data_IF_309810777594
#
_entry.id   IF_309810777594
#
_cell.length_a   1.000
_cell.length_b   1.000
_cell.length_c   1.000
_cell.angle_alpha   90.00
_cell.angle_beta   90.00
_cell.angle_gamma   90.00
#
_symmetry.space_group_name_H-M   'P 1'
#
loop_
_entity.id
_entity.type
_entity.pdbx_description
1 polymer ?
#
# COMPACT_ATOMS: atom_id res chain seq x y z
N UNK A 1 6.08 -15.34 2.09
CA UNK A 1 6.96 -14.09 1.28
C UNK A 1 7.05 -14.45 -0.35
N UNK A 2 6.83 -15.80 -0.65
CA UNK A 2 6.61 -15.78 -2.12
C UNK A 2 5.70 -14.79 -2.69
N UNK A 3 4.55 -14.89 -2.48
CA UNK A 3 3.09 -14.63 -2.94
C UNK A 3 3.50 -12.98 -3.47
N UNK A 4 3.96 -11.87 -2.45
CA UNK A 4 4.22 -10.71 -2.70
C UNK A 4 5.08 -10.35 -3.96
N UNK A 5 5.92 -11.39 -3.81
CA UNK A 5 7.49 -11.09 -5.00
C UNK A 5 6.66 -11.81 -6.45
N UNK A 6 6.18 -12.84 -6.38
CA UNK A 6 5.35 -13.39 -7.76
C UNK A 6 3.84 -12.26 -7.93
N UNK A 7 3.54 -11.90 -7.05
CA UNK A 7 2.52 -10.95 -7.61
C UNK A 7 2.81 -9.57 -8.15
N UNK A 8 4.11 -8.76 -7.88
CA UNK A 8 5.12 -7.79 -8.53
C UNK A 8 5.50 -8.69 -10.03
N UNK A 9 6.20 -9.51 -10.01
CA UNK A 9 6.60 -10.56 -10.94
C UNK A 9 5.76 -10.23 -12.28
N UNK A 10 4.42 -10.55 -11.96
CA UNK A 10 3.45 -10.89 -13.11
C UNK A 10 2.30 -9.33 -13.21
N UNK A 11 2.37 -8.50 -12.43
CA UNK A 11 2.00 -7.45 -13.19
C UNK A 11 3.08 -6.66 -14.17
N UNK A 12 4.59 -6.64 -13.60
CA UNK A 12 5.72 -6.04 -14.43
C UNK A 12 5.51 -6.72 -15.95
N UNK A 13 6.03 -8.43 -15.69
CA UNK A 13 5.65 -8.74 -16.89
C UNK A 13 4.07 -8.50 -18.36
N UNK A 14 3.38 -8.35 -17.57
CA UNK A 14 1.83 -8.22 -18.23
C UNK A 14 2.00 -6.86 -18.29
N UNK A 15 2.23 -5.74 -18.07
CA UNK A 15 2.39 -4.19 -18.03
C UNK A 15 3.22 -4.30 -19.49
N UNK A 16 4.76 -4.68 -19.36
CA UNK A 16 5.50 -5.07 -20.53
C UNK A 16 5.40 -5.77 -21.67
N UNK A 17 4.19 -6.84 -21.39
CA UNK A 17 3.54 -7.50 -22.99
C UNK A 17 2.65 -6.35 -23.50
N UNK A 18 1.82 -5.81 -22.48
CA UNK A 18 0.66 -5.43 -22.75
C UNK A 18 1.05 -3.72 -23.69
N UNK A 19 2.00 -3.18 -23.17
CA UNK A 19 2.56 -1.99 -24.12
C UNK A 19 3.63 -2.39 -24.88
N UNK A 20 4.29 -3.58 -25.60
CA UNK A 20 4.81 -4.25 -26.59
C UNK A 20 3.80 -4.44 -27.58
N UNK A 21 2.39 -5.21 -27.03
CA UNK A 21 1.16 -5.54 -28.51
C UNK A 21 0.58 -4.21 -28.81
N UNK A 22 0.01 -2.93 -27.89
CA UNK A 22 -0.42 -1.94 -28.04
C UNK A 22 0.37 -1.08 -28.61
N UNK A 23 1.90 -1.46 -28.83
CA UNK A 23 2.77 -0.58 -29.59
C UNK A 23 2.84 0.93 -28.59
N UNK A 24 2.41 1.30 -27.57
CA UNK A 24 2.22 2.41 -26.48
C UNK A 24 3.33 3.03 -26.06
N UNK A 25 4.76 2.02 -26.37
CA UNK A 25 5.83 2.53 -26.05
C UNK A 25 5.95 3.11 -24.11
N UNK A 26 6.34 4.14 -23.76
CA UNK A 26 6.50 4.69 -22.69
C UNK A 26 4.98 4.67 -21.63
N UNK A 27 4.30 4.64 -22.40
CA UNK A 27 2.27 4.91 -22.04
C UNK A 27 1.96 3.93 -20.52
N UNK A 28 1.73 4.53 -20.14
CA UNK A 28 1.46 3.96 -18.68
C UNK A 28 0.25 3.10 -19.15
N UNK A 29 -0.43 1.88 -19.25
CA UNK A 29 -1.04 0.87 -18.96
C UNK A 29 -1.69 0.90 -17.75
N UNK A 30 -3.39 1.55 -16.98
CA UNK A 30 -3.65 1.28 -15.58
C UNK A 30 -4.26 -0.51 -15.88
N UNK A 31 -3.51 -1.59 -15.09
CA UNK A 31 -4.08 -2.95 -14.87
C UNK A 31 -5.38 -2.67 -13.52
N UNK A 32 -6.47 -3.41 -14.41
CA UNK A 32 -7.35 -4.15 -13.08
C UNK A 32 -6.30 -5.06 -12.24
N UNK A 33 -7.13 -5.05 -11.05
CA UNK A 33 -7.29 -6.27 -9.86
C UNK A 33 -7.19 -7.24 -10.52
N UNK A 34 -6.22 -8.22 -11.13
CA UNK A 34 -6.15 -9.95 -11.76
C UNK A 34 -5.85 -10.69 -10.99
N UNK A 35 -5.11 -10.53 -9.69
CA UNK A 35 -5.11 -11.49 -8.69
C UNK A 35 -5.80 -11.27 -7.45
N UNK A 36 -6.24 -12.35 -7.01
CA UNK A 36 -6.94 -13.03 -6.08
C UNK A 36 -6.11 -14.25 -5.42
N UNK A 37 -6.16 -14.56 -4.10
CA UNK A 37 -4.98 -15.22 -3.13
C UNK A 37 -6.18 -16.00 -2.09
N UNK A 38 -6.40 -17.07 -2.33
CA UNK A 38 -7.45 -18.06 -1.43
C UNK A 38 -6.43 -18.81 -0.38
N UNK A 39 -6.47 -19.22 0.69
CA UNK A 39 -6.03 -20.14 1.80
C UNK A 39 -6.84 -21.04 2.28
N UNK A 40 -5.99 -22.11 2.57
CA UNK A 40 -7.23 -23.69 3.17
C UNK A 40 -6.47 -23.70 4.67
N UNK A 41 -5.39 -22.92 4.95
CA UNK A 41 -4.21 -23.01 5.94
C UNK A 41 -5.15 -22.14 7.26
N UNK A 42 -5.54 -23.42 8.05
CA UNK A 42 -6.43 -22.69 8.84
C UNK A 42 -7.67 -22.34 8.92
N UNK A 43 -8.23 -23.16 8.05
CA UNK A 43 -9.64 -23.09 7.97
C UNK A 43 -10.32 -24.16 7.27
N UNK A 44 -9.54 -25.30 7.34
CA UNK A 44 -9.74 -26.47 6.27
C UNK A 44 -9.63 -27.31 7.56
N UNK A 45 -11.33 -27.73 8.22
CA UNK A 45 -11.42 -28.29 9.61
C UNK A 45 -11.71 -30.35 9.03
N UNK A 46 -11.93 -30.60 8.03
CA UNK A 46 -12.12 -31.83 7.32
C UNK A 46 -11.02 -32.58 8.06
N UNK A 47 -11.50 -33.79 9.01
CA UNK A 47 -10.73 -34.41 9.53
C UNK A 47 -9.92 -33.87 10.48
N UNK A 48 -10.11 -33.00 10.74
CA UNK A 48 -9.07 -32.22 11.78
C UNK A 48 -9.42 -31.31 12.98
N UNK A 49 -9.62 -32.28 14.18
CA UNK A 49 -10.52 -31.92 15.33
C UNK A 49 -9.37 -30.14 16.24
N UNK A 50 -8.36 -30.29 15.65
CA UNK A 50 -7.56 -29.49 16.33
C UNK A 50 -7.61 -27.55 15.38
N UNK A 51 -8.69 -27.72 14.46
CA UNK A 51 -9.08 -26.12 13.64
C UNK A 51 -10.90 -25.85 14.03
N UNK A 52 -10.37 -25.25 14.36
CA UNK A 52 -12.02 -24.69 15.39
C UNK A 52 -12.17 -22.81 14.90
N UNK A 53 -12.84 -22.93 15.57
CA UNK A 53 -12.97 -21.23 15.60
C UNK A 53 -12.43 -20.21 16.07
N UNK A 54 -11.06 -20.16 17.06
CA UNK A 54 -9.98 -19.70 17.44
C UNK A 54 -8.98 -19.80 16.73
N UNK A 55 -8.86 -21.22 15.83
CA UNK A 55 -7.67 -21.17 15.26
C UNK A 55 -8.19 -20.29 13.72
N UNK A 56 -8.94 -20.20 13.20
CA UNK A 56 -9.65 -19.62 12.08
C UNK A 56 -9.33 -18.05 12.52
N UNK A 57 -9.96 -17.55 13.46
CA UNK A 57 -9.79 -15.98 14.28
C UNK A 57 -8.09 -16.12 14.37
N UNK A 58 -7.20 -16.64 14.72
CA UNK A 58 -5.59 -16.59 14.88
C UNK A 58 -5.52 -16.04 13.46
N UNK A 59 -5.73 -17.23 12.45
CA UNK A 59 -4.87 -17.18 11.38
C UNK A 59 -5.51 -16.09 10.44
N UNK A 60 -6.75 -15.36 10.70
CA UNK A 60 -7.07 -14.26 10.24
C UNK A 60 -6.46 -13.18 10.87
N UNK A 61 -6.50 -13.07 12.13
CA UNK A 61 -5.11 -11.83 13.17
C UNK A 61 -4.21 -11.87 11.88
N UNK A 62 -3.08 -13.07 12.33
CA UNK A 62 -2.01 -13.20 11.47
C UNK A 62 -2.03 -12.65 10.16
N UNK A 63 -2.85 -13.00 9.47
CA UNK A 63 -2.75 -12.57 8.17
C UNK A 63 -3.01 -10.98 7.73
N UNK A 64 -3.64 -10.55 8.76
CA UNK A 64 -4.09 -9.11 8.92
C UNK A 64 -2.54 -8.27 8.94
N UNK A 65 -1.78 -8.82 10.54
CA UNK A 65 -0.77 -8.20 11.00
C UNK A 65 0.28 -8.35 9.69
N UNK A 66 0.48 -9.55 9.20
CA UNK A 66 1.04 -9.98 8.64
C UNK A 66 1.61 -8.94 7.13
N UNK A 67 0.19 -8.26 6.36
CA UNK A 67 -0.16 -7.91 5.33
C UNK A 67 0.11 -6.05 6.02
N UNK A 68 -0.10 -5.86 7.21
CA UNK A 68 -0.07 -4.29 7.26
C UNK A 68 1.44 -3.95 7.53
N UNK A 69 1.92 -5.23 8.42
CA UNK A 69 3.52 -5.29 8.80
C UNK A 69 4.30 -4.70 7.06
N UNK A 70 4.00 -5.53 6.49
CA UNK A 70 4.56 -5.54 5.04
C UNK A 70 4.21 -3.94 4.41
N UNK A 71 3.29 -3.50 4.72
CA UNK A 71 2.99 -2.57 3.91
C UNK A 71 3.63 -1.15 4.85
N UNK A 72 3.67 -0.96 6.23
CA UNK A 72 4.61 0.06 7.21
C UNK A 72 5.53 -0.21 6.39
N UNK A 73 6.47 -1.40 6.48
CA UNK A 73 7.89 -1.63 5.87
C UNK A 73 8.15 -0.94 4.50
N UNK A 74 6.74 -1.02 3.38
CA UNK A 74 7.24 -0.49 2.21
C UNK A 74 7.18 1.08 2.07
N UNK A 75 5.95 1.69 2.67
CA UNK A 75 5.61 3.40 2.83
C UNK A 75 6.84 3.56 3.51
N UNK A 76 7.54 3.31 4.74
CA UNK A 76 8.23 3.44 5.07
C UNK A 76 10.05 3.63 3.86
N UNK A 77 10.07 2.69 3.24
CA UNK A 77 11.47 2.84 2.19
C UNK A 77 10.81 3.70 1.11
N UNK A 78 9.76 3.75 0.75
CA UNK A 78 8.82 4.59 -0.45
C UNK A 78 9.19 6.41 -0.16
N UNK A 79 8.93 6.51 1.35
CA UNK A 79 9.15 7.80 2.65
C UNK A 79 10.57 8.19 2.31
N UNK A 80 11.66 7.20 2.56
CA UNK A 80 12.78 7.47 2.29
C UNK A 80 13.29 7.80 0.95
N UNK A 81 13.02 7.13 0.25
CA UNK A 81 12.82 7.30 -1.25
C UNK A 81 12.66 8.85 -2.46
N UNK A 82 11.57 9.17 -1.44
CA UNK A 82 10.59 10.50 -2.43
C UNK A 82 10.95 11.41 -1.23
N UNK A 83 12.39 11.46 -1.80
CA UNK A 83 12.72 13.05 -1.07
C UNK A 83 13.06 14.54 -1.46
N UNK A 84 12.16 13.89 -2.57
CA UNK A 84 11.73 15.39 -3.67
C UNK A 84 11.16 16.76 -2.64
N UNK A 85 11.83 18.32 -3.08
CA UNK A 85 11.41 19.20 -2.03
C UNK A 85 10.50 19.84 -3.12
N UNK A 86 9.05 20.40 -2.66
CA UNK A 86 8.50 21.64 -2.96
C UNK A 86 9.15 22.33 -4.00
N UNK A 87 10.20 23.01 -3.60
CA UNK A 87 11.38 24.01 -3.81
C UNK A 87 11.32 23.45 -5.77
N UNK A 88 11.56 22.25 -5.48
CA UNK A 88 12.29 21.80 -6.96
C UNK A 88 11.29 21.11 -7.72
N UNK A 89 10.70 20.80 -7.75
CA UNK A 89 9.48 19.91 -8.18
C UNK A 89 7.82 20.50 -8.13
N UNK A 90 7.31 20.69 -9.19
CA UNK A 90 5.82 20.54 -8.71
C UNK A 90 4.78 19.59 -7.89
N UNK A 91 4.23 19.63 -6.88
CA UNK A 91 3.74 19.24 -6.43
C UNK A 91 1.50 18.80 -6.43
N UNK A 92 0.94 18.12 -6.97
CA UNK A 92 -0.18 18.49 -6.73
C UNK A 92 -0.90 18.71 -5.16
N UNK A 93 -1.89 20.01 -5.87
CA UNK A 93 -2.04 20.38 -4.19
C UNK A 93 -3.16 19.39 -3.52
N UNK A 94 -3.31 18.40 -3.91
CA UNK A 94 -4.43 17.34 -3.14
C UNK A 94 -3.52 16.55 -2.44
N UNK A 95 -2.27 16.80 -2.46
CA UNK A 95 -1.15 15.99 -1.74
C UNK A 95 -0.76 16.36 -0.55
N UNK A 96 -0.97 17.55 -0.54
CA UNK A 96 -0.62 18.97 0.65
C UNK A 96 -1.87 19.05 0.81
N UNK A 97 -3.31 18.97 0.34
CA UNK A 97 -4.56 18.76 1.56
C UNK A 97 -4.55 17.38 2.14
N UNK A 98 -4.32 16.84 1.72
CA UNK A 98 -4.70 15.33 2.21
C UNK A 98 -3.54 15.25 3.57
N UNK A 99 -1.83 15.75 3.60
CA UNK A 99 -0.87 16.16 4.26
C UNK A 99 -1.77 16.67 5.33
N UNK A 100 -2.16 18.12 5.30
CA UNK A 100 -2.70 18.85 6.16
C UNK A 100 -3.92 18.68 6.65
N UNK A 101 -4.78 17.52 6.34
CA UNK A 101 -6.14 16.71 7.08
C UNK A 101 -5.26 15.85 7.43
N UNK A 102 -4.37 15.20 7.21
CA UNK A 102 -3.92 14.02 8.08
C UNK A 102 -3.18 14.92 9.37
N UNK A 103 -2.80 15.64 9.23
CA UNK A 103 -1.51 16.64 10.49
C UNK A 103 -2.86 16.81 11.43
N UNK A 104 -3.85 17.35 11.19
CA UNK A 104 -5.14 17.70 12.14
C UNK A 104 -5.37 15.63 12.79
N UNK A 105 -5.42 15.42 11.81
CA UNK A 105 -6.22 14.22 12.85
C UNK A 105 -5.01 12.99 13.35
N UNK A 106 -3.99 13.24 13.45
CA UNK A 106 -2.77 12.79 13.35
C UNK A 106 -1.84 13.96 14.34
N UNK A 107 -1.92 14.38 15.00
CA UNK A 107 -0.53 16.03 15.81
C UNK A 107 0.07 15.17 16.68
N UNK A 108 -0.15 13.61 17.38
CA UNK A 108 1.47 13.45 17.68
C UNK A 108 2.36 12.77 16.47
N UNK A 109 1.51 12.70 15.31
CA UNK A 109 2.64 11.81 14.16
C UNK A 109 3.39 13.25 13.62
N UNK A 110 2.35 14.38 13.60
CA UNK A 110 2.88 15.50 12.59
C UNK A 110 3.96 16.38 13.61
N UNK A 111 3.76 16.33 14.51
CA UNK A 111 4.98 16.79 15.64
C UNK A 111 6.37 16.19 15.32
N UNK A 112 5.89 14.42 15.11
CA UNK A 112 7.44 14.02 15.11
C UNK A 112 8.14 14.16 14.15
N UNK A 113 7.67 15.04 12.63
CA UNK A 113 7.49 15.27 11.77
C UNK A 113 8.85 16.24 11.39
N UNK A 114 10.49 15.78 11.28
CA UNK A 114 11.24 16.61 11.49
C UNK A 114 11.18 17.93 10.45
N UNK A 115 11.84 18.88 11.25
CA UNK A 115 11.50 20.60 10.79
C UNK A 115 12.38 19.96 9.00
N UNK A 116 13.37 19.76 8.89
CA UNK A 116 13.72 19.48 7.32
C UNK A 116 13.49 18.46 6.24
N UNK A 117 12.31 17.78 6.80
CA UNK A 117 11.53 17.19 6.25
C UNK A 117 10.21 18.01 5.76
N UNK A 118 9.85 19.28 6.34
CA UNK A 118 8.80 20.13 5.89
C UNK A 118 8.47 20.52 4.38
N UNK A 119 9.24 21.06 4.05
CA UNK A 119 9.25 20.85 2.09
C UNK A 119 9.10 19.11 1.34
N UNK A 120 9.26 18.47 1.97
CA UNK A 120 9.28 17.30 1.05
C UNK A 120 7.98 16.77 1.11
N UNK A 121 6.27 16.86 0.85
CA UNK A 121 5.69 16.35 0.57
C UNK A 121 5.45 14.90 0.58
N UNK A 122 5.93 14.06 -0.33
CA UNK A 122 5.52 13.20 -0.32
C UNK A 122 5.98 12.32 0.72
N UNK A 123 7.14 12.65 1.52
CA UNK A 123 7.59 12.10 2.61
C UNK A 123 6.71 12.54 3.80
N UNK A 124 6.09 13.56 3.80
CA UNK A 124 5.29 14.09 4.90
C UNK A 124 4.33 13.15 4.77
N UNK A 125 3.41 13.14 3.01
CA UNK A 125 2.29 12.11 3.41
C UNK A 125 2.15 10.60 3.87
N UNK A 126 3.43 10.26 3.08
CA UNK A 126 4.10 8.77 3.52
C UNK A 126 4.13 8.44 4.93
N UNK A 127 5.08 9.57 5.79
CA UNK A 127 4.94 9.27 6.96
C UNK A 127 3.65 9.43 8.18
N UNK A 128 2.53 9.81 7.18
CA UNK A 128 1.27 9.97 7.71
C UNK A 128 0.79 8.64 7.71
N UNK A 129 0.73 8.46 6.22
CA UNK A 129 0.05 7.16 6.04
C UNK A 129 0.62 6.35 7.03
N UNK A 130 1.86 6.05 6.98
CA UNK A 130 2.55 4.88 7.90
C UNK A 130 1.84 4.99 9.65
N UNK A 131 1.41 6.37 10.31
CA UNK A 131 0.64 6.09 11.54
C UNK A 131 -0.36 5.56 11.44
N UNK A 132 -1.27 6.17 10.40
CA UNK A 132 -3.06 5.14 10.06
C UNK A 132 -2.51 3.70 9.95
N UNK A 133 -1.77 3.28 9.06
CA UNK A 133 -1.01 2.09 9.06
C UNK A 133 -0.77 1.27 10.63
N UNK A 134 0.07 2.13 10.92
CA UNK A 134 0.19 1.57 12.70
C UNK A 134 -1.17 1.58 13.48
N UNK A 135 -2.08 2.63 13.82
CA UNK A 135 -3.26 2.33 14.38
C UNK A 135 -4.44 1.52 13.66
N UNK A 136 -3.78 1.17 12.29
CA UNK A 136 -4.61 -0.30 12.22
C UNK A 136 -4.00 -1.45 12.66
N UNK A 137 -3.01 -1.50 13.07
CA UNK A 137 -2.13 -2.83 13.52
C UNK A 137 -2.72 -2.94 14.96
N UNK A 138 -2.88 -1.53 15.53
CA UNK A 138 -3.04 -1.01 17.37
C UNK A 138 -4.26 -1.50 17.48
N UNK A 139 -4.82 -1.69 16.20
CA UNK A 139 -6.87 -1.70 16.69
C UNK A 139 -6.98 -0.07 17.31
N UNK A 140 -6.24 0.74 16.79
CA UNK A 140 -6.60 2.29 17.40
C UNK A 140 -7.15 3.14 16.58
N UNK A 141 -7.68 4.26 17.21
CA UNK A 141 -8.20 5.42 16.07
C UNK A 141 -7.62 6.03 15.23
N UNK A 142 -8.20 6.29 13.89
CA UNK A 142 -7.61 6.89 12.95
C UNK A 142 -7.06 6.08 11.77
N UNK A 143 -6.93 5.01 12.49
CA UNK A 143 -6.68 4.44 11.41
C UNK A 143 -7.25 3.84 9.72
N UNK A 144 -6.94 3.44 8.79
CA UNK A 144 -7.91 3.61 7.39
C UNK A 144 -9.09 3.02 7.74
N UNK A 145 -10.22 3.15 7.02
CA UNK A 145 -11.53 2.33 7.38
C UNK A 145 -11.79 0.99 6.25
N UNK A 146 -10.29 0.81 5.69
CA UNK A 146 -10.62 -0.11 4.42
C UNK A 146 -9.09 0.03 3.80
N UNK A 147 -8.76 -0.92 2.81
CA UNK A 147 -7.63 -0.81 1.63
C UNK A 147 -7.89 0.10 0.79
N UNK A 148 -8.97 0.56 0.39
CA UNK A 148 -9.32 1.06 -1.04
C UNK A 148 -8.65 2.58 -0.32
N UNK A 149 -9.37 2.92 0.75
CA UNK A 149 -8.74 4.01 1.07
C UNK A 149 -7.28 4.71 1.45
N UNK A 150 -6.35 3.31 1.89
CA UNK A 150 -5.25 3.53 1.42
C UNK A 150 -4.93 3.40 -0.16
N UNK A 151 -5.21 2.47 -0.43
CA UNK A 151 -4.99 2.72 -2.05
C UNK A 151 -5.39 4.21 -3.16
N UNK A 152 -6.06 4.64 -2.69
CA UNK A 152 -6.19 6.34 -2.77
C UNK A 152 -5.22 6.84 -2.49
N UNK A 153 -4.91 6.82 -1.27
CA UNK A 153 -3.64 7.55 -0.75
C UNK A 153 -2.47 7.36 -1.69
N UNK A 154 -2.21 5.89 -1.96
CA UNK A 154 -0.80 5.43 -3.00
C UNK A 154 -1.24 6.13 -4.42
N UNK A 155 -2.47 5.91 -4.97
CA UNK A 155 -2.89 6.52 -6.58
C UNK A 155 -2.41 8.00 -6.35
N UNK A 156 -3.14 8.89 -5.33
CA UNK A 156 -2.85 10.37 -5.07
C UNK A 156 -1.53 10.51 -5.39
N UNK A 157 -0.37 9.77 -4.69
CA UNK A 157 0.74 9.96 -4.77
C UNK A 157 1.54 9.59 -6.49
N UNK A 158 0.90 8.45 -6.73
CA UNK A 158 1.20 7.77 -8.17
C UNK A 158 0.79 9.22 -9.48
N UNK A 159 -0.28 9.45 -9.53
CA UNK A 159 -0.67 10.53 -10.00
C UNK A 159 0.41 12.08 -9.76
N UNK A 160 0.45 12.13 -8.58
CA UNK A 160 1.33 13.38 -8.58
C UNK A 160 2.67 12.98 -9.10
N UNK A 161 3.23 12.56 -9.19
CA UNK A 161 4.52 11.82 -9.32
C UNK A 161 4.26 12.03 -10.93
N UNK A 162 3.47 11.18 -11.67
CA UNK A 162 3.32 11.47 -12.92
C UNK A 162 3.33 12.77 -13.72
N UNK A 163 2.39 13.66 -12.87
CA UNK A 163 1.74 14.85 -13.64
C UNK A 163 3.49 16.21 -13.63
N UNK A 164 4.32 15.82 -12.56
CA UNK A 164 5.48 16.07 -12.31
C UNK A 164 7.03 15.63 -12.46
N UNK A 165 7.05 14.86 -13.40
CA UNK A 165 8.02 14.25 -14.12
C UNK A 165 8.49 13.41 -13.23
N UNK A 166 8.41 12.85 -12.00
CA UNK A 166 8.75 11.77 -11.15
C UNK A 166 8.77 10.40 -11.50
N UNK A 167 8.48 10.30 -13.01
CA UNK A 167 8.50 8.64 -13.10
C UNK A 167 9.94 7.64 -13.03
N UNK A 168 10.82 8.34 -13.05
CA UNK A 168 12.20 8.08 -12.95
C UNK A 168 12.66 8.15 -11.32
N UNK A 169 11.66 8.77 -10.24
CA UNK A 169 11.92 9.37 -9.49
C UNK A 169 10.93 8.45 -8.23
N UNK A 170 10.62 7.32 -8.48
CA UNK A 170 10.63 7.15 -7.60
C UNK A 170 8.69 6.00 -8.05
N UNK A 171 7.85 6.62 -9.39
CA UNK A 171 7.09 6.47 -9.32
C UNK A 171 6.76 4.60 -9.44
N UNK A 172 7.25 3.70 -10.08
CA UNK A 172 7.51 2.56 -10.19
C UNK A 172 7.03 1.55 -8.68
N UNK A 173 7.99 2.16 -7.80
CA UNK A 173 8.11 1.63 -6.58
C UNK A 173 6.54 1.92 -6.11
N UNK A 174 5.85 3.33 -6.47
CA UNK A 174 4.25 3.58 -5.86
C UNK A 174 3.54 2.72 -6.52
N UNK A 175 3.64 2.42 -7.88
CA UNK A 175 2.51 1.94 -8.74
C UNK A 175 2.69 0.19 -8.01
N UNK A 176 4.01 -0.37 -7.71
CA UNK A 176 3.84 -1.19 -7.06
C UNK A 176 3.50 -1.62 -5.81
N UNK A 177 3.57 -0.87 -4.80
CA UNK A 177 2.75 -0.64 -3.53
C UNK A 177 1.39 -0.51 -3.88
N UNK A 178 0.39 0.27 -5.35
CA UNK A 178 -0.68 0.15 -5.39
C UNK A 178 -1.34 -0.79 -5.92
N UNK A 179 -0.37 -1.95 -6.76
CA UNK A 179 -0.93 -3.16 -6.95
C UNK A 179 -1.05 -4.29 -6.14
N UNK A 180 -0.24 -3.98 -5.06
CA UNK A 180 -0.07 -5.35 -3.94
C UNK A 180 -1.12 -4.48 -2.89
N UNK A 181 -1.46 -3.43 -2.39
CA UNK A 181 -2.44 -2.96 -2.00
C UNK A 181 -4.07 -3.72 -2.28
N UNK A 182 -4.21 -3.21 -3.82
CA UNK A 182 -5.42 -3.81 -4.59
C UNK A 182 -5.60 -5.07 -4.52
N UNK A 183 -4.70 -6.18 -5.03
CA UNK A 183 -4.71 -7.66 -4.51
C UNK A 183 -4.67 -8.41 -3.73
N UNK A 184 -4.08 -7.71 -2.28
CA UNK A 184 -3.61 -8.62 -1.04
C UNK A 184 -4.99 -7.96 -0.05
N UNK A 185 -5.53 -6.54 0.09
CA UNK A 185 -6.35 -5.63 0.98
C UNK A 185 -5.63 -5.50 2.53
N UNK A 186 -6.57 -5.55 3.09
CA UNK A 186 -6.10 -6.13 4.69
C UNK A 186 -5.92 -7.16 5.32
N UNK A 187 -6.53 -8.18 4.37
CA UNK A 187 -6.81 -9.75 5.08
C UNK A 187 -5.41 -10.32 4.35
N UNK A 188 -4.80 -9.73 3.31
CA UNK A 188 -3.49 -11.16 2.74
C UNK A 188 -4.13 -12.06 1.80
N UNK A 189 -4.98 -13.37 2.14
CA UNK A 189 -5.45 -13.59 1.23
C UNK A 189 -7.09 -14.21 1.69
N UNK A 190 -8.08 -14.68 1.02
CA UNK A 190 -9.34 -15.47 1.41
C UNK A 190 -8.89 -16.52 2.14
N UNK A 191 -9.55 -16.49 3.40
CA UNK A 191 -9.41 -17.88 4.56
C UNK A 191 -10.58 -18.61 3.85
N UNK A 192 -10.62 -19.91 2.96
CA UNK A 192 -11.70 -21.03 2.54
C UNK A 192 -11.69 -21.61 3.85
N UNK A 193 -13.44 -21.53 4.09
CA UNK A 193 -13.99 -22.53 5.64
C UNK A 193 -14.37 -23.95 4.74
N UNK A 194 -13.67 -25.22 4.81
CA UNK A 194 -14.13 -26.22 4.94
C UNK A 194 -14.37 -27.25 5.93
N UNK A 195 -15.66 -28.13 6.36
CA UNK A 195 -15.99 -28.87 7.11
C UNK A 195 -16.53 -30.22 6.68
#
# INVERSE_FOLDING_TARGET
>A
MCCTACCRLFYEILDDALRDVANAGDAVIELPTLLRFGTWVGGDMDGNPNVGAETIAATLRAQRTLVLERYLAEIGRLARLLSQSSSRIGVDTRVIARSAEYRQRLPLAAAAIRPRHADMPYRVLLTLMQARLRANLDDAEHGYTSADELAADVELIGASLRAHAGTHAGWFSVRRLLWRVRTFGFHLARLDVRQ
#
